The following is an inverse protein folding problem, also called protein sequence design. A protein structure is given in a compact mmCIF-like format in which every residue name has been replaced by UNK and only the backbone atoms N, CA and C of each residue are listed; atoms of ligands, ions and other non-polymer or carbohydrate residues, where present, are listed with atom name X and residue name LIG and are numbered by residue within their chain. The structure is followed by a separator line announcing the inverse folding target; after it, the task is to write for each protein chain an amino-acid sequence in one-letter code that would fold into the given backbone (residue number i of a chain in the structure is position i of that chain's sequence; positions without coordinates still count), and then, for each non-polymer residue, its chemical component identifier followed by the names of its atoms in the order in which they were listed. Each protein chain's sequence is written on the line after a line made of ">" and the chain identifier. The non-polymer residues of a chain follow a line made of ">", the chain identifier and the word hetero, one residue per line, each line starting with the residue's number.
data_IF_391830990868
#
_entry.id   IF_391830990868
#
_cell.length_a   1.000
_cell.length_b   1.000
_cell.length_c   1.000
_cell.angle_alpha   90.00
_cell.angle_beta   90.00
_cell.angle_gamma   90.00
#
_symmetry.space_group_name_H-M   'P 1'
#
loop_
_entity.id
_entity.type
_entity.pdbx_description
1 polymer ?
#
# COMPACT_ATOMS: atom_id res chain seq x y z
N UNK A 1 18.63 13.62 17.52
CA UNK A 1 18.05 13.73 16.24
C UNK A 1 18.29 12.85 15.35
N UNK A 2 20.15 13.21 15.00
CA UNK A 2 20.30 12.64 13.89
C UNK A 2 19.99 10.82 13.48
N UNK A 3 19.39 10.02 14.58
CA UNK A 3 19.40 8.61 14.76
C UNK A 3 17.80 9.03 13.99
N UNK A 4 16.92 9.53 14.58
CA UNK A 4 15.28 9.44 13.77
C UNK A 4 15.21 10.16 11.96
N UNK A 5 16.31 10.95 11.33
CA UNK A 5 16.43 10.97 10.34
C UNK A 5 16.75 9.86 9.44
N UNK A 6 17.83 9.03 10.04
CA UNK A 6 18.63 7.82 9.42
C UNK A 6 17.77 6.80 9.08
N UNK A 7 16.47 6.29 10.62
CA UNK A 7 15.82 5.59 10.39
C UNK A 7 14.26 6.14 9.39
N UNK A 8 13.84 7.29 9.06
CA UNK A 8 13.06 7.65 8.03
C UNK A 8 13.39 7.15 6.48
N UNK A 9 14.85 7.79 6.90
CA UNK A 9 15.76 7.72 5.21
C UNK A 9 15.84 6.31 4.55
N UNK A 10 16.02 5.73 5.75
CA UNK A 10 16.08 3.98 5.70
C UNK A 10 14.45 3.32 5.46
N UNK A 11 13.07 3.57 6.21
CA UNK A 11 12.33 3.15 6.23
C UNK A 11 12.15 3.36 4.22
N UNK A 12 12.13 4.65 3.70
CA UNK A 12 12.00 4.78 2.41
C UNK A 12 12.72 4.69 1.11
N UNK A 13 14.21 4.49 1.25
CA UNK A 13 14.98 3.41 0.43
C UNK A 13 14.76 1.80 0.65
N UNK A 14 14.57 1.26 2.32
CA UNK A 14 14.06 0.00 2.40
C UNK A 14 12.38 -0.18 1.42
N UNK A 15 11.45 0.78 1.50
CA UNK A 15 10.16 0.87 0.65
C UNK A 15 10.52 0.40 -0.88
N UNK A 16 11.39 1.07 -0.93
CA UNK A 16 11.68 0.89 -3.11
C UNK A 16 12.11 -0.26 -3.35
N UNK A 17 13.05 -0.66 -2.23
CA UNK A 17 13.92 -2.06 -2.45
C UNK A 17 12.62 -3.26 -2.60
N UNK A 18 11.92 -3.32 -1.49
CA UNK A 18 10.76 -4.12 -1.53
C UNK A 18 9.86 -4.12 -2.63
N UNK A 19 9.49 -2.81 -3.24
CA UNK A 19 9.20 -2.68 -4.57
C UNK A 19 9.64 -3.55 -5.73
N UNK A 20 10.74 -2.83 -5.50
CA UNK A 20 11.72 -3.80 -6.72
C UNK A 20 11.61 -5.25 -6.35
N UNK A 21 11.62 -5.47 -4.89
CA UNK A 21 11.60 -7.62 -4.87
C UNK A 21 9.86 -7.42 -5.43
N UNK A 22 9.15 -6.52 -5.10
CA UNK A 22 7.61 -6.85 -5.42
C UNK A 22 7.14 -6.99 -7.05
N UNK A 23 7.99 -6.48 -7.84
CA UNK A 23 7.48 -6.02 -8.81
C UNK A 23 7.20 -7.03 -9.91
N UNK A 24 8.20 -8.43 -9.75
CA UNK A 24 7.83 -9.18 -10.35
C UNK A 24 6.58 -10.24 -10.05
N UNK A 25 6.73 -10.70 -8.53
CA UNK A 25 5.44 -11.41 -8.21
C UNK A 25 4.23 -10.82 -9.04
N UNK A 26 3.89 -9.34 -8.16
CA UNK A 26 2.91 -8.24 -8.96
C UNK A 26 2.24 -8.46 -10.05
N UNK A 27 3.69 -8.45 -11.46
CA UNK A 27 3.47 -8.48 -13.04
C UNK A 27 2.74 -9.88 -13.32
N UNK A 28 3.19 -10.96 -12.33
CA UNK A 28 2.84 -12.11 -13.35
C UNK A 28 1.52 -12.89 -12.96
N UNK A 29 1.17 -11.97 -11.47
CA UNK A 29 -0.49 -12.00 -10.80
C UNK A 29 -1.11 -11.27 -11.25
N UNK A 30 -0.60 -10.69 -12.54
CA UNK A 30 -1.30 -9.45 -13.34
C UNK A 30 -1.92 -8.51 -12.33
N UNK A 31 -1.65 -7.99 -11.36
CA UNK A 31 -2.07 -6.42 -10.42
C UNK A 31 -1.62 -4.86 -11.20
N UNK A 32 -1.73 -5.25 -12.57
CA UNK A 32 -1.29 -3.73 -13.17
C UNK A 32 -2.46 -3.24 -13.02
N UNK A 33 -2.97 -1.81 -12.67
CA UNK A 33 -3.76 -0.72 -12.84
C UNK A 33 -3.93 -0.51 -14.07
N UNK A 34 -4.83 -0.84 -15.18
CA UNK A 34 -5.67 -0.83 -16.06
C UNK A 34 -4.62 -1.45 -17.47
N UNK A 35 -5.35 -1.74 -18.61
CA UNK A 35 -5.11 -2.29 -19.31
C UNK A 35 -3.54 -1.46 -20.68
N UNK A 36 -4.07 -0.21 -20.15
CA UNK A 36 -2.76 0.31 -21.18
C UNK A 36 -2.33 1.49 -20.43
N UNK A 37 -0.85 0.78 -20.04
CA UNK A 37 0.30 1.57 -19.12
C UNK A 37 0.51 3.31 -19.36
N UNK A 38 0.21 3.85 -21.10
CA UNK A 38 0.20 5.09 -21.04
C UNK A 38 -0.74 5.85 -21.46
N UNK A 39 -2.21 5.11 -20.50
CA UNK A 39 -3.12 6.35 -20.41
C UNK A 39 -3.09 7.13 -19.80
N UNK A 40 -3.34 8.48 -20.19
CA UNK A 40 -3.60 10.01 -19.26
C UNK A 40 -5.03 9.36 -18.51
N UNK A 41 -5.96 8.85 -18.59
CA UNK A 41 -6.94 8.79 -17.74
C UNK A 41 -6.51 7.74 -16.21
N UNK A 42 -6.50 6.87 -16.54
CA UNK A 42 -6.12 6.72 -15.27
C UNK A 42 -5.17 7.13 -14.02
N UNK A 43 -4.15 7.96 -14.97
CA UNK A 43 -3.59 8.68 -13.42
C UNK A 43 -4.61 9.55 -12.79
N UNK A 44 -5.28 10.21 -13.83
CA UNK A 44 -6.44 11.67 -13.60
C UNK A 44 -7.50 10.56 -12.71
N UNK A 45 -8.01 9.49 -12.61
CA UNK A 45 -8.65 8.59 -11.42
C UNK A 45 -8.41 8.17 -10.53
N UNK A 46 -7.16 8.32 -10.62
CA UNK A 46 -6.32 8.22 -9.22
C UNK A 46 -5.83 9.67 -8.33
N UNK A 47 -5.89 10.65 -9.03
CA UNK A 47 -5.66 11.75 -8.16
C UNK A 47 -7.60 12.07 -7.93
N UNK A 48 -8.25 11.85 -8.08
CA UNK A 48 -9.15 11.89 -7.91
C UNK A 48 -9.61 11.11 -6.75
N UNK A 49 -9.52 9.52 -6.87
CA UNK A 49 -9.79 8.72 -5.38
C UNK A 49 -8.97 9.43 -4.46
N UNK A 50 -7.71 9.46 -4.62
CA UNK A 50 -6.43 10.14 -3.74
C UNK A 50 -7.36 11.35 -3.23
N UNK A 51 -7.53 12.20 -3.70
CA UNK A 51 -8.57 13.35 -3.21
C UNK A 51 -9.85 13.31 -2.29
N UNK A 52 -10.73 12.43 -3.10
CA UNK A 52 -11.92 12.23 -2.77
C UNK A 52 -11.66 10.84 -1.25
N UNK A 53 -11.33 10.14 -1.75
CA UNK A 53 -11.30 8.84 -0.56
C UNK A 53 -10.93 9.78 1.18
N UNK A 54 -9.82 10.59 1.73
CA UNK A 54 -9.58 11.15 2.62
C UNK A 54 -10.97 11.88 2.71
N UNK A 55 -11.50 12.71 1.91
CA UNK A 55 -12.72 14.03 2.61
C UNK A 55 -13.71 12.65 3.16
N UNK A 56 -14.04 11.61 2.33
CA UNK A 56 -15.25 10.63 3.05
C UNK A 56 -14.82 10.08 3.91
N UNK A 57 -13.89 9.80 4.60
CA UNK A 57 -13.25 9.31 5.75
C UNK A 57 -13.54 10.18 6.72
N UNK A 58 -13.36 11.35 6.34
CA UNK A 58 -13.32 12.76 7.28
C UNK A 58 -14.33 13.09 7.52
N UNK A 59 -15.46 12.68 6.51
CA UNK A 59 -16.66 12.89 6.71
C UNK A 59 -17.67 11.94 7.24
N UNK A 60 -17.26 10.83 7.36
CA UNK A 60 -17.52 9.38 7.60
C UNK A 60 -17.04 9.33 9.66
N UNK A 61 -15.93 9.81 9.74
CA UNK A 61 -15.55 9.70 11.23
C UNK A 61 -16.20 11.12 11.80
N UNK A 62 -16.89 12.58 11.48
CA UNK A 62 -17.31 12.93 12.28
C UNK A 62 -18.78 12.42 12.77
N UNK A 63 -18.89 11.26 11.86
CA UNK A 63 -20.61 10.51 12.65
C UNK A 63 -20.01 9.22 13.69
N UNK A 64 -20.43 9.92 14.99
CA UNK A 64 -19.89 8.78 16.08
C UNK A 64 -20.33 7.62 15.71
N UNK A 65 -21.13 7.04 15.18
CA UNK A 65 -21.92 5.92 15.26
C UNK A 65 -21.13 4.81 13.97
N UNK A 66 -20.32 5.74 13.12
CA UNK A 66 -19.55 4.86 12.03
C UNK A 66 -18.17 5.11 12.63
N UNK A 67 -17.84 5.94 13.49
CA UNK A 67 -16.15 5.64 13.30
C UNK A 67 -15.56 4.35 14.15
N UNK A 68 -16.64 3.76 14.73
CA UNK A 68 -16.15 1.85 15.01
C UNK A 68 -15.80 1.07 13.67
N UNK A 69 -16.93 1.39 13.34
CA UNK A 69 -16.85 0.74 11.33
C UNK A 69 -15.66 1.21 10.72
N UNK A 70 -15.32 2.71 10.33
CA UNK A 70 -14.52 2.81 9.95
C UNK A 70 -13.04 2.21 10.39
N UNK A 71 -13.23 2.40 12.04
CA UNK A 71 -11.73 1.59 12.23
C UNK A 71 -11.39 0.38 11.51
N UNK A 72 -12.69 -0.29 11.70
CA UNK A 72 -12.37 -1.72 11.82
C UNK A 72 -12.16 -2.12 10.11
N UNK A 73 -13.07 -1.21 9.02
CA UNK A 73 -12.32 -1.03 7.62
C UNK A 73 -11.21 -0.67 7.30
N UNK A 74 -10.51 0.44 8.15
CA UNK A 74 -9.01 0.67 7.44
C UNK A 74 -8.11 -0.19 8.18
N UNK A 75 -9.07 -0.94 9.48
CA UNK A 75 -7.78 -2.17 9.67
C UNK A 75 -7.84 -3.56 8.81
N UNK A 76 -8.82 -3.81 8.20
CA UNK A 76 -9.56 -4.97 7.77
C UNK A 76 -8.49 -4.31 5.96
N UNK A 77 -8.78 -3.17 5.67
CA UNK A 77 -8.19 -3.34 4.39
C UNK A 77 -6.52 -2.71 4.43
N UNK A 78 -5.49 -2.64 5.89
CA UNK A 78 -4.54 -2.44 5.71
C UNK A 78 -4.20 -4.14 5.84
N UNK A 79 -4.41 -4.43 6.74
CA UNK A 79 -4.27 -6.11 6.92
C UNK A 79 -4.63 -7.45 5.45
N UNK A 80 -5.83 -7.11 4.66
CA UNK A 80 -5.62 -7.08 3.26
C UNK A 80 -4.95 -7.09 2.41
N UNK A 81 -4.25 -5.53 2.29
CA UNK A 81 -2.90 -5.22 1.65
C UNK A 81 -1.87 -6.04 1.99
N UNK A 82 -1.47 -6.11 2.95
CA UNK A 82 -0.89 -7.48 3.81
C UNK A 82 -1.01 -8.80 3.31
N UNK A 83 -2.34 -9.10 3.29
CA UNK A 83 -2.57 -10.44 2.83
C UNK A 83 -1.94 -10.29 2.03
N UNK A 84 -2.31 -10.14 0.43
CA UNK A 84 -2.21 -9.85 -1.45
C UNK A 84 -0.58 -10.15 -1.33
N UNK A 85 0.09 -8.73 -0.54
CA UNK A 85 1.39 -8.57 -1.06
C UNK A 85 2.11 -9.90 -0.40
N UNK A 86 2.00 -10.68 0.87
CA UNK A 86 2.25 -11.88 1.36
C UNK A 86 2.08 -12.88 0.21
N UNK A 87 0.75 -13.51 0.05
CA UNK A 87 0.39 -14.37 -0.59
C UNK A 87 1.15 -14.35 -2.26
N UNK A 88 0.80 -13.17 -3.04
CA UNK A 88 1.72 -13.13 -4.41
C UNK A 88 3.22 -13.68 -4.17
N UNK A 89 4.01 -13.13 -2.97
CA UNK A 89 5.38 -12.88 -2.66
C UNK A 89 5.65 -14.26 -2.76
N UNK A 90 5.23 -15.60 -1.48
CA UNK A 90 5.28 -16.76 -1.07
C UNK A 90 5.05 -17.38 -2.60
N UNK A 91 4.10 -17.33 -3.26
CA UNK A 91 4.14 -17.82 -4.70
C UNK A 91 5.08 -18.52 -5.70
N UNK A 92 5.61 -16.88 -5.57
CA UNK A 92 6.96 -16.62 -6.41
C UNK A 92 8.33 -17.51 -5.58
N UNK A 93 8.44 -17.35 -4.69
CA UNK A 93 9.49 -18.02 -4.28
C UNK A 93 9.28 -18.99 -3.13
N UNK A 94 8.38 -19.74 -2.90
CA UNK A 94 8.44 -20.99 -2.98
C UNK A 94 8.80 -21.90 -4.00
N UNK A 95 9.63 -23.37 -4.37
CA UNK A 95 10.17 -23.80 -5.46
C UNK A 95 9.53 -24.77 -5.39
N UNK A 96 8.43 -24.83 -5.23
CA UNK A 96 6.97 -26.32 -5.40
C UNK A 96 6.14 -25.68 -6.25
N UNK A 97 5.97 -24.68 -7.05
CA UNK A 97 5.49 -23.63 -8.06
C UNK A 97 6.10 -23.90 -9.50
N UNK A 98 7.74 -23.77 -8.82
CA UNK A 98 8.67 -23.95 -10.33
C UNK A 98 8.93 -25.79 -10.96
N UNK A 99 8.67 -26.42 -9.59
CA UNK A 99 9.09 -28.05 -9.86
C UNK A 99 8.55 -28.84 -10.47
N UNK A 100 7.04 -28.46 -9.89
CA UNK A 100 5.88 -29.49 -10.25
C UNK A 100 4.76 -28.94 -11.28
N UNK A 101 4.93 -28.05 -12.11
CA UNK A 101 3.91 -27.50 -13.50
C UNK A 101 4.23 -28.56 -14.10
N UNK A 102 3.44 -29.38 -14.53
CA UNK A 102 1.72 -29.12 -14.84
C UNK A 102 0.61 -30.09 -13.79
N UNK A 103 1.15 -30.78 -12.67
CA UNK A 103 0.57 -31.51 -12.08
C UNK A 103 0.31 -31.08 -10.56
N UNK A 104 0.66 -30.09 -10.01
CA UNK A 104 0.91 -29.88 -8.66
C UNK A 104 0.25 -28.00 -8.24
N UNK A 105 -0.24 -26.98 -9.25
CA UNK A 105 -0.98 -26.05 -9.11
C UNK A 105 -1.82 -26.06 -7.76
N UNK A 106 -2.20 -27.01 -7.54
CA UNK A 106 -3.42 -27.63 -6.46
C UNK A 106 -2.55 -27.48 -4.93
N UNK A 107 -1.28 -28.51 -5.05
CA UNK A 107 -0.49 -28.54 -3.88
C UNK A 107 0.51 -27.20 -3.27
N UNK A 108 0.87 -26.02 -4.32
CA UNK A 108 1.56 -24.89 -4.09
C UNK A 108 0.86 -24.19 -2.96
N UNK A 109 -0.57 -24.20 -3.64
CA UNK A 109 -1.49 -23.48 -2.95
C UNK A 109 -2.12 -23.54 -1.31
N UNK A 110 -1.93 -25.05 -1.30
CA UNK A 110 -2.24 -24.98 0.29
C UNK A 110 -1.49 -24.31 1.25
N UNK A 111 -0.06 -24.27 1.37
CA UNK A 111 0.42 -23.75 2.59
C UNK A 111 0.31 -22.01 2.35
N UNK A 112 0.53 -21.49 1.09
CA UNK A 112 0.88 -19.85 0.71
C UNK A 112 -0.70 -19.23 1.65
N UNK A 113 -1.54 -19.99 1.07
CA UNK A 113 -2.55 -19.17 1.28
C UNK A 113 -2.97 -18.96 2.78
N UNK A 114 -2.86 -19.80 3.65
CA UNK A 114 -2.95 -20.34 4.88
C UNK A 114 -2.12 -19.58 5.68
N UNK A 115 -0.93 -19.10 5.49
CA UNK A 115 0.01 -18.78 5.80
C UNK A 115 -0.12 -16.77 5.68
N UNK A 116 -0.31 -16.65 4.41
CA UNK A 116 -0.39 -15.23 4.50
C UNK A 116 -1.48 -14.60 5.34
N UNK A 117 -2.86 -15.53 5.10
CA UNK A 117 -4.03 -15.41 6.25
C UNK A 117 -3.60 -15.07 7.38
N UNK A 118 -2.91 -16.28 8.11
CA UNK A 118 -2.38 -16.02 9.42
C UNK A 118 -1.14 -14.59 10.27
N UNK A 119 -0.67 -14.28 8.87
CA UNK A 119 0.15 -13.22 8.94
C UNK A 119 -0.69 -12.23 9.05
N UNK A 120 -1.20 -12.19 7.96
CA UNK A 120 -2.32 -10.81 8.00
C UNK A 120 -3.42 -10.52 9.15
N UNK A 121 -4.23 -11.65 9.55
CA UNK A 121 -4.82 -11.76 10.76
C UNK A 121 -3.73 -11.76 12.29
N UNK A 122 -2.99 -11.96 11.69
CA UNK A 122 -1.75 -11.68 13.01
C UNK A 122 -1.72 -10.10 13.21
N UNK A 123 -0.91 -9.33 12.03
CA UNK A 123 -1.03 -7.83 11.97
C UNK A 123 -2.25 -7.30 12.17
N UNK A 124 -3.62 -7.54 11.72
CA UNK A 124 -4.72 -7.50 12.51
C UNK A 124 -5.43 -7.16 13.57
N UNK A 125 -5.05 -8.30 13.99
CA UNK A 125 -5.00 -8.42 15.78
C UNK A 125 -3.68 -7.26 16.60
N UNK A 126 -2.38 -7.32 16.12
CA UNK A 126 -1.69 -6.72 16.64
C UNK A 126 -1.89 -5.43 17.05
N UNK A 127 -2.39 -4.66 15.25
CA UNK A 127 -2.86 -3.42 15.21
C UNK A 127 -4.38 -2.86 16.37
N UNK A 128 -5.10 -3.83 16.36
CA UNK A 128 -6.83 -3.82 17.06
C UNK A 128 -6.03 -3.59 19.02
N UNK A 129 -5.03 -4.59 19.38
CA UNK A 129 -5.05 -4.79 20.55
C UNK A 129 -3.90 -3.58 21.52
N UNK A 130 -2.67 -3.75 20.91
CA UNK A 130 -1.84 -2.94 21.04
C UNK A 130 -1.01 -2.21 20.07
N UNK A 131 -1.29 -0.92 19.65
CA UNK A 131 -0.93 -0.81 18.20
C UNK A 131 0.74 0.09 18.64
N UNK A 132 1.53 -0.82 18.23
CA UNK A 132 3.42 -0.55 19.47
C UNK A 132 3.72 0.43 18.00
N UNK A 133 4.98 1.13 17.99
CA UNK A 133 5.43 2.19 16.86
C UNK A 133 5.70 1.27 15.90
N UNK A 134 6.77 0.19 16.49
CA UNK A 134 7.09 -0.29 15.06
C UNK A 134 6.35 -1.01 14.57
N UNK A 135 5.35 -1.96 14.85
CA UNK A 135 4.14 -2.49 14.46
C UNK A 135 3.74 -1.76 12.89
N UNK A 136 3.20 -0.46 13.77
CA UNK A 136 2.46 0.44 12.87
C UNK A 136 3.66 1.06 11.48
N UNK A 137 5.20 1.28 11.66
CA UNK A 137 6.16 1.18 11.02
C UNK A 137 6.39 0.17 10.18
N UNK A 138 6.04 -0.97 10.54
CA UNK A 138 6.21 -2.08 9.38
C UNK A 138 5.31 -2.43 8.62
N UNK A 139 4.06 -2.45 9.16
CA UNK A 139 2.64 -2.10 8.57
C UNK A 139 2.90 -0.85 7.26
N UNK A 140 3.32 0.35 7.59
CA UNK A 140 3.03 1.25 6.59
C UNK A 140 4.43 0.87 5.52
N UNK A 141 5.61 0.19 6.49
CA UNK A 141 6.37 0.05 5.14
C UNK A 141 6.36 -1.05 4.48
N UNK A 142 5.30 -1.75 4.92
CA UNK A 142 5.27 -3.11 3.67
C UNK A 142 3.82 -2.74 2.67
N UNK A 143 2.72 -1.51 3.19
CA UNK A 143 2.03 -1.64 2.43
C UNK A 143 2.00 -0.07 1.72
N UNK A 144 3.52 0.50 1.81
CA UNK A 144 4.32 1.90 0.75
C UNK A 144 4.60 0.85 0.14
N UNK A 145 5.61 -0.20 0.13
CA UNK A 145 6.40 -1.03 -0.88
C UNK A 145 5.52 -1.48 -1.99
N UNK A 146 4.16 -2.27 -0.94
CA UNK A 146 3.17 -3.22 -2.02
C UNK A 146 2.65 -1.78 -3.10
N UNK A 147 1.87 -0.76 -2.35
CA UNK A 147 2.01 0.00 -3.55
C UNK A 147 2.73 0.44 -4.58
N UNK A 148 3.96 0.86 -3.85
CA UNK A 148 4.81 1.31 -5.14
C UNK A 148 4.98 0.32 -6.30
N UNK A 149 5.04 -1.12 -5.91
CA UNK A 149 5.14 -1.52 -6.88
C UNK A 149 3.84 -1.94 -7.82
N UNK A 150 2.90 -1.77 -7.59
CA UNK A 150 1.36 -1.79 -8.31
C UNK A 150 1.73 -1.04 -8.79
N UNK A 151 1.69 0.54 -8.55
CA UNK A 151 1.73 2.17 -9.17
C UNK A 151 2.96 1.74 -10.20
N UNK A 152 4.23 1.36 -9.76
CA UNK A 152 5.45 0.88 -10.61
C UNK A 152 5.40 0.35 -12.28
N UNK A 153 4.65 -1.04 -11.63
CA UNK A 153 4.31 -1.70 -13.05
C UNK A 153 2.55 -1.07 -13.98
N UNK A 154 2.32 -0.53 -13.26
CA UNK A 154 0.97 0.12 -14.19
C UNK A 154 1.17 1.05 -14.89
N UNK A 155 2.52 2.52 -14.63
CA UNK A 155 2.51 2.94 -15.64
C UNK A 155 3.79 3.45 -16.39
N UNK A 156 3.63 3.67 -18.20
CA UNK A 156 4.81 4.49 -18.41
C UNK A 156 5.26 5.50 -17.38
N UNK A 157 6.22 6.38 -17.94
CA UNK A 157 6.82 7.48 -17.62
C UNK A 157 6.08 8.38 -17.68
N UNK A 158 5.74 8.64 -18.43
CA UNK A 158 4.75 10.32 -18.80
C UNK A 158 3.27 9.92 -17.76
N UNK A 159 2.40 9.22 -17.72
CA UNK A 159 1.66 9.00 -17.20
C UNK A 159 2.16 9.38 -15.10
N UNK A 160 3.26 8.57 -15.20
CA UNK A 160 3.79 8.54 -13.60
C UNK A 160 4.35 10.04 -13.64
N UNK A 161 4.90 11.32 -14.62
CA UNK A 161 5.31 12.39 -14.05
C UNK A 161 3.85 13.08 -14.08
N UNK A 162 2.94 12.75 -14.85
CA UNK A 162 1.96 13.82 -14.75
C UNK A 162 1.29 13.51 -13.15
N UNK A 163 1.29 12.69 -12.53
CA UNK A 163 0.71 12.13 -11.34
C UNK A 163 1.82 12.64 -10.34
N UNK A 164 2.68 12.73 -10.46
CA UNK A 164 3.44 12.97 -9.13
C UNK A 164 3.51 14.83 -9.52
N UNK A 165 3.36 15.62 -10.47
CA UNK A 165 3.49 16.70 -10.47
C UNK A 165 2.30 17.64 -9.86
N UNK A 166 0.90 16.88 -10.26
CA UNK A 166 -0.43 17.00 -10.01
C UNK A 166 -0.21 16.54 -8.40
N UNK A 167 -0.30 15.24 -8.18
CA UNK A 167 0.35 15.75 -6.81
C UNK A 167 0.80 16.27 -5.58
N UNK A 168 2.13 16.66 -5.88
CA UNK A 168 3.31 17.82 -5.67
C UNK A 168 2.38 19.14 -4.98
N UNK A 169 1.46 19.81 -6.54
CA UNK A 169 0.85 20.66 -6.99
C UNK A 169 -0.43 21.11 -5.76
N UNK A 170 -0.89 19.69 -5.51
CA UNK A 170 -2.44 19.58 -4.51
C UNK A 170 -1.43 19.91 -3.08
N UNK A 171 -0.82 18.79 -3.19
CA UNK A 171 0.13 19.12 -1.66
C UNK A 171 0.41 20.59 -0.97
N UNK A 172 1.45 21.12 -2.30
CA UNK A 172 1.77 22.58 -1.96
C UNK A 172 0.57 23.65 -1.46
N UNK A 173 -0.54 23.11 -2.29
CA UNK A 173 -1.74 23.80 -1.99
C UNK A 173 -2.53 24.07 -1.08
N UNK A 174 -2.55 22.58 -0.58
CA UNK A 174 -3.08 22.16 0.50
C UNK A 174 -2.37 22.69 2.16
N UNK A 175 -1.21 22.43 2.20
CA UNK A 175 -0.38 23.44 2.80
C UNK A 175 -0.28 24.89 2.89
N UNK A 176 0.24 25.80 1.79
CA UNK A 176 0.18 27.08 1.84
C UNK A 176 -0.54 27.71 2.20
N UNK A 177 -1.68 27.01 1.28
CA UNK A 177 -3.14 27.88 0.83
C UNK A 177 -4.26 27.89 2.25
N UNK A 178 -4.17 26.60 2.88
CA UNK A 178 -4.89 26.49 3.75
C UNK A 178 -4.57 27.28 5.64
N UNK A 179 -3.31 27.28 5.16
CA UNK A 179 -2.36 28.03 6.47
C UNK A 179 -2.28 27.20 7.84
N UNK A 180 -3.06 25.85 7.80
CA UNK A 180 -3.68 25.18 9.24
C UNK A 180 -2.50 24.88 9.90
N UNK A 181 -1.81 24.38 9.36
CA UNK A 181 -0.49 23.92 10.17
C UNK A 181 0.23 25.03 10.93
N UNK A 182 0.44 26.63 9.89
CA UNK A 182 0.89 27.60 10.31
C UNK A 182 0.27 28.55 11.56
N UNK A 183 -0.49 28.39 11.31
CA UNK A 183 -1.44 28.77 12.75
C UNK A 183 -1.86 28.04 14.06
N UNK A 184 -1.09 26.50 13.79
CA UNK A 184 -1.35 26.41 14.69
C UNK A 184 0.12 25.97 15.92
N UNK A 185 1.22 26.28 14.98
CA UNK A 185 2.43 26.61 15.79
C UNK A 185 3.03 28.01 16.02
N UNK A 186 1.88 28.75 16.14
CA UNK A 186 2.08 30.21 16.45
C UNK A 186 1.00 30.20 17.60
#
# INVERSE_FOLDING_TARGET
>A
RSVRWLGLFGLYIGAQLVALALAVPFRSAGLSSGANPSSLTTPLVLIAAVIIAPIVILLLARRQGLLVGLRHLLLIAIAGALYFTVLESLLVALPASWLLAPMSAEIALVPAIPLAAIVAAGLYLALLMDPQWYIVDLAGFVAAGGLIAILGISFTILPVFILLIALAVYDAIAVYRTKHMIRLAD
#
